data_IF_972251883012
#
_entry.id   IF_972251883012
#
_cell.length_a   1.000
_cell.length_b   1.000
_cell.length_c   1.000
_cell.angle_alpha   90.00
_cell.angle_beta   90.00
_cell.angle_gamma   90.00
#
_symmetry.space_group_name_H-M   'P 1'
#
loop_
_entity.id
_entity.type
_entity.pdbx_description
1 polymer ?
#
# COMPACT_ATOMS: atom_id res chain seq x y z
N UNK A 1 -15.28 23.30 -10.80
CA UNK A 1 -14.18 22.24 -11.12
C UNK A 1 -13.72 21.51 -10.01
N UNK A 2 -12.92 20.28 -9.23
CA UNK A 2 -12.52 20.23 -7.99
C UNK A 2 -11.53 19.53 -8.34
N UNK A 3 -10.38 20.89 -8.05
CA UNK A 3 -9.22 20.76 -7.76
C UNK A 3 -8.69 19.35 -7.38
N UNK A 4 -7.74 18.85 -7.91
CA UNK A 4 -7.05 17.42 -7.35
C UNK A 4 -5.99 17.69 -6.52
N UNK A 5 -6.45 18.29 -5.08
CA UNK A 5 -5.24 17.99 -4.42
C UNK A 5 -4.92 16.96 -4.04
N UNK A 6 -3.59 16.62 -4.04
CA UNK A 6 -2.99 15.47 -3.04
C UNK A 6 -2.80 15.30 -2.09
N UNK A 7 -3.47 14.91 -1.37
CA UNK A 7 -3.75 14.11 -0.04
C UNK A 7 -2.43 13.26 1.23
N UNK A 8 -1.42 13.46 1.71
CA UNK A 8 -0.31 12.88 1.96
C UNK A 8 -1.05 11.52 2.51
N UNK A 9 -1.12 10.61 1.93
CA UNK A 9 -2.05 9.42 2.17
C UNK A 9 -0.62 8.54 3.43
N UNK A 10 -1.62 8.43 4.18
CA UNK A 10 -1.32 7.82 5.41
C UNK A 10 -0.58 6.17 5.27
N UNK A 11 0.24 5.89 5.94
CA UNK A 11 0.97 4.41 5.36
C UNK A 11 -0.09 3.64 6.23
N UNK A 12 -1.20 3.80 6.88
CA UNK A 12 -2.14 2.61 7.46
C UNK A 12 -3.36 2.90 6.65
N UNK A 13 -3.43 1.53 5.57
CA UNK A 13 -4.80 1.28 4.70
C UNK A 13 -6.15 1.98 5.89
N UNK A 14 -6.80 2.74 5.60
CA UNK A 14 -7.82 3.35 5.36
C UNK A 14 -7.74 4.54 4.73
N UNK A 15 -9.30 4.48 4.26
CA UNK A 15 -9.64 5.68 3.13
C UNK A 15 -10.61 6.68 4.03
N UNK A 16 -9.59 6.93 4.70
CA UNK A 16 -10.74 8.01 5.45
C UNK A 16 -11.04 9.71 4.53
N UNK A 17 -12.01 9.47 4.01
CA UNK A 17 -12.89 10.81 2.87
C UNK A 17 -12.32 11.78 4.37
N UNK A 18 -11.20 12.38 3.99
CA UNK A 18 -11.12 13.63 4.96
C UNK A 18 -11.91 14.86 3.84
N UNK A 19 -12.69 15.10 4.50
CA UNK A 19 -13.32 16.38 3.66
C UNK A 19 -12.18 17.53 3.41
N UNK A 20 -11.93 18.08 2.54
CA UNK A 20 -11.37 19.54 2.16
C UNK A 20 -12.06 20.52 2.42
N UNK A 21 -11.45 21.31 3.80
CA UNK A 21 -11.82 22.66 3.36
C UNK A 21 -11.48 23.81 3.09
N UNK A 22 -11.67 24.51 2.23
CA UNK A 22 -10.91 25.58 1.45
C UNK A 22 -10.02 26.63 2.65
N UNK A 23 -8.75 27.20 2.33
CA UNK A 23 -8.62 28.32 3.22
C UNK A 23 -9.84 29.27 3.91
N UNK A 24 -9.96 29.74 2.62
CA UNK A 24 -10.99 30.97 2.88
C UNK A 24 -12.55 30.90 3.99
N UNK A 25 -12.73 29.43 3.79
CA UNK A 25 -13.85 28.77 5.10
C UNK A 25 -12.98 28.46 6.46
N UNK A 26 -12.14 28.29 6.29
CA UNK A 26 -11.89 27.67 7.43
C UNK A 26 -11.25 29.46 8.67
N UNK A 27 -10.69 30.41 7.94
CA UNK A 27 -10.42 31.44 8.10
C UNK A 27 -11.86 32.21 8.30
N UNK A 28 -13.02 32.15 7.57
CA UNK A 28 -13.98 32.80 8.20
C UNK A 28 -14.56 32.18 9.62
N UNK A 29 -14.57 30.63 9.73
CA UNK A 29 -14.97 30.16 10.77
C UNK A 29 -14.04 30.55 12.17
N UNK A 30 -12.91 30.42 12.15
CA UNK A 30 -11.74 30.93 12.90
C UNK A 30 -11.68 32.56 13.24
N UNK A 31 -12.25 33.42 12.84
CA UNK A 31 -12.46 34.89 12.98
C UNK A 31 -13.85 34.68 13.49
N UNK A 32 -14.89 33.95 13.22
CA UNK A 32 -16.35 34.19 13.74
C UNK A 32 -16.17 33.17 15.34
N UNK A 33 -15.19 32.45 15.55
CA UNK A 33 -14.55 32.47 16.94
C UNK A 33 -14.28 32.83 17.79
N UNK A 34 -13.17 33.84 17.14
CA UNK A 34 -12.86 34.48 17.59
C UNK A 34 -13.31 35.91 18.05
N UNK A 35 -14.19 36.74 17.72
CA UNK A 35 -15.20 37.23 18.22
C UNK A 35 -15.95 36.98 19.08
N UNK A 36 -15.70 35.96 19.68
CA UNK A 36 -16.45 35.51 20.95
C UNK A 36 -18.28 34.74 20.45
N UNK A 37 -18.29 34.90 19.56
CA UNK A 37 -19.93 35.30 18.90
C UNK A 37 -20.47 33.89 19.07
N UNK A 38 -20.08 32.35 18.82
CA UNK A 38 -20.19 31.25 19.12
C UNK A 38 -18.84 30.34 19.48
N UNK A 39 -19.60 29.38 20.49
CA UNK A 39 -18.86 28.15 20.91
C UNK A 39 -18.56 27.23 20.04
N UNK A 40 -17.55 26.64 20.37
CA UNK A 40 -16.92 25.84 19.07
C UNK A 40 -17.83 24.29 18.89
N UNK A 41 -18.58 24.49 19.66
CA UNK A 41 -19.66 22.88 19.07
C UNK A 41 -21.10 23.56 18.29
N UNK A 42 -21.60 24.98 18.54
CA UNK A 42 -22.35 25.52 17.77
C UNK A 42 -21.86 25.88 16.71
N UNK A 43 -20.54 26.72 16.34
CA UNK A 43 -20.06 26.50 15.09
C UNK A 43 -20.16 25.20 14.13
N UNK A 44 -19.50 24.12 14.58
CA UNK A 44 -19.81 22.91 13.99
C UNK A 44 -21.41 22.31 13.51
N UNK A 45 -22.71 22.43 13.99
CA UNK A 45 -23.52 22.79 14.16
C UNK A 45 -24.21 23.82 12.45
N UNK A 46 -23.54 24.80 13.29
CA UNK A 46 -23.79 26.12 11.77
C UNK A 46 -23.22 25.66 10.43
N UNK A 47 -22.24 24.60 10.62
CA UNK A 47 -21.26 24.81 9.57
C UNK A 47 -21.26 23.31 8.62
N UNK A 48 -21.97 21.94 9.78
CA UNK A 48 -21.97 20.89 9.12
C UNK A 48 -20.58 20.48 9.22
N UNK A 49 -20.00 20.73 10.29
CA UNK A 49 -18.54 20.16 10.39
C UNK A 49 -18.70 19.29 11.65
N UNK A 50 -18.29 17.49 11.39
CA UNK A 50 -18.20 16.53 11.93
C UNK A 50 -18.07 16.99 13.60
N UNK A 51 -16.72 17.42 13.79
CA UNK A 51 -15.71 17.02 15.29
C UNK A 51 -15.40 18.50 15.33
N UNK A 52 -15.75 18.73 16.70
CA UNK A 52 -15.21 19.61 17.08
C UNK A 52 -13.30 19.78 17.76
N UNK A 53 -12.97 18.88 17.64
CA UNK A 53 -11.84 18.57 17.51
C UNK A 53 -11.27 19.83 15.95
N UNK A 54 -11.74 18.82 15.08
CA UNK A 54 -11.46 19.74 13.98
C UNK A 54 -10.83 21.23 14.33
N UNK A 55 -11.82 22.15 14.61
CA UNK A 55 -12.27 23.26 15.16
C UNK A 55 -10.42 23.87 15.69
N UNK A 56 -11.41 22.88 17.08
CA UNK A 56 -9.81 23.36 18.05
C UNK A 56 -8.38 23.47 17.43
N UNK A 57 -8.54 22.50 16.31
CA UNK A 57 -6.83 22.18 16.14
C UNK A 57 -6.68 23.60 15.03
N UNK A 58 -7.94 23.64 14.26
CA UNK A 58 -7.75 24.86 13.30
C UNK A 58 -7.56 26.45 13.95
N UNK A 59 -7.96 26.59 15.33
CA UNK A 59 -8.13 27.52 16.47
C UNK A 59 -6.53 27.36 17.14
N UNK A 60 -6.29 26.26 17.05
CA UNK A 60 -5.00 26.42 17.76
C UNK A 60 -3.81 26.44 17.30
N UNK A 61 -3.77 26.28 15.95
CA UNK A 61 -3.32 26.63 14.53
C UNK A 61 -3.06 27.83 14.72
N UNK A 62 -3.95 28.97 14.42
CA UNK A 62 -3.97 30.07 14.29
C UNK A 62 -3.71 30.77 15.48
N UNK A 63 -3.67 30.83 16.26
CA UNK A 63 -3.09 31.17 17.25
C UNK A 63 -1.53 31.35 17.63
N UNK A 64 -1.40 29.95 16.77
CA UNK A 64 -0.04 30.04 16.87
C UNK A 64 1.01 30.63 15.69
N UNK A 65 0.65 30.45 14.66
CA UNK A 65 1.02 31.33 13.25
C UNK A 65 0.34 32.19 12.58
N UNK A 66 -0.65 32.41 12.73
CA UNK A 66 -1.95 33.41 12.75
C UNK A 66 -2.33 32.98 11.35
N UNK A 67 -2.72 33.49 10.45
CA UNK A 67 -3.50 33.09 8.88
C UNK A 67 -2.61 31.91 8.52
N UNK A 68 -1.34 32.11 8.23
CA UNK A 68 -0.54 31.36 7.61
C UNK A 68 -0.58 29.64 8.19
N UNK A 69 -1.26 29.59 9.50
CA UNK A 69 -1.14 28.27 10.37
C UNK A 69 -2.46 27.72 9.74
N UNK A 70 -3.42 28.17 8.72
CA UNK A 70 -4.82 27.60 8.00
C UNK A 70 -4.77 27.36 7.03
N UNK A 71 -2.97 27.75 6.21
CA UNK A 71 -3.02 26.81 4.98
C UNK A 71 -2.70 25.39 5.04
N UNK A 72 -2.87 24.19 3.83
CA UNK A 72 -2.43 23.20 3.63
C UNK A 72 -1.59 22.72 4.24
N UNK A 73 -0.95 21.68 4.69
CA UNK A 73 -0.08 21.29 4.98
C UNK A 73 0.45 20.84 3.50
N UNK A 74 1.63 20.75 3.19
CA UNK A 74 2.49 20.03 1.92
C UNK A 74 2.95 19.07 2.56
N UNK A 75 2.52 17.64 1.32
CA UNK A 75 3.50 16.44 1.53
C UNK A 75 4.71 16.55 1.76
N UNK A 76 5.56 16.81 2.68
CA UNK A 76 7.10 16.75 3.03
C UNK A 76 7.58 15.30 3.56
N UNK A 77 8.79 15.50 3.06
CA UNK A 77 9.36 13.71 2.98
C UNK A 77 10.02 14.33 4.53
N UNK A 78 10.02 13.74 5.38
CA UNK A 78 10.91 13.65 7.19
C UNK A 78 11.85 12.79 7.32
N UNK A 79 13.62 12.96 7.25
CA UNK A 79 15.13 12.44 8.02
C UNK A 79 14.05 11.51 9.03
N UNK A 80 14.63 10.66 9.30
CA UNK A 80 14.42 9.50 10.46
C UNK A 80 14.82 10.54 11.74
N UNK A 81 15.83 11.17 11.68
CA UNK A 81 16.40 11.94 12.81
C UNK A 81 15.58 12.93 12.97
N UNK A 82 15.11 13.30 12.09
CA UNK A 82 13.65 14.11 12.41
C UNK A 82 12.68 13.71 13.15
N UNK A 83 12.22 12.40 12.73
CA UNK A 83 11.11 11.72 13.54
C UNK A 83 11.35 11.21 14.87
N UNK A 84 12.64 10.91 15.10
CA UNK A 84 13.01 10.88 16.00
C UNK A 84 12.79 11.75 17.10
N UNK A 85 13.14 13.12 16.67
CA UNK A 85 13.50 14.26 17.69
C UNK A 85 12.22 14.40 18.20
N UNK A 86 11.55 14.63 17.23
CA UNK A 86 9.79 14.66 17.50
C UNK A 86 8.80 13.77 18.78
N UNK A 87 9.88 12.27 18.71
CA UNK A 87 9.02 11.86 19.06
C UNK A 87 9.90 12.32 21.08
N UNK A 88 10.88 11.94 20.95
CA UNK A 88 11.63 11.98 21.98
C UNK A 88 11.31 13.27 22.64
N UNK A 89 10.98 14.01 22.08
CA UNK A 89 10.54 15.30 22.42
C UNK A 89 8.94 15.11 23.18
N UNK A 90 8.06 14.62 22.73
CA UNK A 90 6.65 14.11 23.05
C UNK A 90 6.83 13.34 24.36
N UNK A 91 7.54 12.31 24.49
CA UNK A 91 7.92 11.44 25.41
C UNK A 91 8.40 12.39 26.65
N UNK A 92 9.69 13.26 26.61
CA UNK A 92 10.12 14.05 27.29
C UNK A 92 9.08 15.26 28.16
N UNK A 93 8.47 15.63 27.22
CA UNK A 93 7.65 17.03 28.08
C UNK A 93 6.17 16.74 28.33
N UNK A 94 5.50 15.18 27.51
CA UNK A 94 4.45 15.15 28.24
C UNK A 94 3.49 15.62 27.59
N UNK A 95 4.30 16.65 26.93
CA UNK A 95 2.87 17.26 25.87
C UNK A 95 1.81 16.57 25.09
N UNK A 96 0.89 17.15 24.62
CA UNK A 96 -0.40 16.93 23.68
C UNK A 96 0.03 16.95 22.47
N UNK A 97 -0.41 15.96 21.41
CA UNK A 97 0.30 15.39 20.17
C UNK A 97 -0.72 17.25 19.38
N UNK A 98 -1.37 17.40 19.73
CA UNK A 98 -0.88 18.70 19.23
C UNK A 98 -0.35 19.80 19.57
N UNK A 99 0.31 20.30 21.09
CA UNK A 99 1.28 20.99 21.07
C UNK A 99 2.32 20.55 20.43
N UNK A 100 2.75 19.09 20.48
CA UNK A 100 3.90 18.86 19.39
C UNK A 100 4.11 19.55 18.21
N UNK A 101 3.09 18.97 17.97
CA UNK A 101 2.85 19.66 16.22
C UNK A 101 3.18 20.76 15.76
N UNK A 102 2.44 21.40 16.55
CA UNK A 102 2.81 23.07 16.67
C UNK A 102 4.01 23.53 16.92
N UNK A 103 4.79 23.53 17.80
CA UNK A 103 6.34 23.24 18.00
C UNK A 103 6.95 22.62 16.86
N UNK A 104 6.82 21.87 16.23
CA UNK A 104 7.82 21.66 15.44
C UNK A 104 7.06 22.03 13.60
N UNK A 105 6.07 22.65 13.54
CA UNK A 105 5.04 23.16 12.18
C UNK A 105 5.25 21.27 11.37
N UNK A 106 4.07 20.71 12.32
CA UNK A 106 3.83 19.63 11.54
C UNK A 106 2.53 19.05 11.51
N UNK A 107 1.64 18.68 10.83
CA UNK A 107 0.86 18.31 10.88
C UNK A 107 0.43 17.03 12.24
N UNK A 108 -0.64 17.12 12.81
CA UNK A 108 -0.56 16.36 13.85
C UNK A 108 -1.28 15.04 13.68
N UNK A 109 -1.72 14.64 12.71
CA UNK A 109 -1.46 13.18 12.33
C UNK A 109 -0.28 12.38 11.83
N UNK A 110 0.55 13.43 11.29
CA UNK A 110 2.18 12.52 10.94
C UNK A 110 2.27 12.12 12.29
N UNK A 111 2.35 13.11 13.26
CA UNK A 111 3.14 13.02 15.11
C UNK A 111 1.96 11.71 15.38
N UNK A 112 0.99 11.53 15.20
CA UNK A 112 -0.08 10.46 15.50
C UNK A 112 0.42 9.58 14.91
N UNK A 113 0.73 9.23 13.60
CA UNK A 113 1.00 8.13 13.10
C UNK A 113 2.24 7.69 13.53
N UNK A 114 3.53 8.62 13.86
CA UNK A 114 4.96 7.98 14.07
C UNK A 114 4.44 7.25 15.67
N UNK A 115 3.95 8.00 16.11
CA UNK A 115 3.45 7.78 18.23
C UNK A 115 2.95 6.11 17.71
N UNK A 116 1.86 5.90 16.81
CA UNK A 116 1.28 4.86 16.77
C UNK A 116 2.23 3.71 16.15
N UNK A 117 3.24 4.08 14.91
CA UNK A 117 3.97 2.96 14.77
C UNK A 117 5.27 2.98 15.70
N UNK A 118 5.44 3.75 16.74
CA UNK A 118 6.44 3.59 17.63
C UNK A 118 5.57 2.63 19.05
N UNK A 119 4.24 2.80 19.07
CA UNK A 119 4.06 1.98 20.05
C UNK A 119 3.67 0.42 19.89
N UNK A 120 3.19 0.44 18.55
CA UNK A 120 3.00 -1.18 17.79
C UNK A 120 4.30 -1.82 17.30
N UNK A 121 5.25 -1.14 16.36
CA UNK A 121 6.48 -2.17 16.10
C UNK A 121 7.57 -1.65 17.24
N UNK A 122 7.42 -0.41 17.84
CA UNK A 122 9.06 -0.17 18.59
C UNK A 122 9.82 1.01 17.48
N UNK A 123 10.81 1.39 17.72
CA UNK A 123 12.27 2.64 17.55
C UNK A 123 12.29 2.03 16.18
N UNK A 124 12.70 0.57 15.30
CA UNK A 124 13.14 -0.14 14.31
C UNK A 124 11.81 0.39 13.35
N UNK A 125 10.92 -0.08 13.32
CA UNK A 125 9.54 0.72 12.44
C UNK A 125 9.38 2.55 12.22
N UNK A 126 10.10 3.05 12.71
CA UNK A 126 10.27 4.54 12.63
C UNK A 126 11.46 4.65 11.35
N UNK A 127 12.49 4.03 11.64
CA UNK A 127 13.73 3.80 10.76
C UNK A 127 13.48 3.07 9.58
N UNK A 128 12.83 2.13 9.49
CA UNK A 128 12.52 1.24 9.10
C UNK A 128 11.36 1.08 7.95
N UNK A 129 10.39 2.09 8.05
CA UNK A 129 9.38 2.31 7.04
C UNK A 129 9.76 3.19 5.98
N UNK A 130 9.65 2.14 5.07
CA UNK A 130 9.80 2.32 3.12
C UNK A 130 8.35 3.23 2.96
N UNK A 131 9.04 4.50 2.96
CA UNK A 131 7.85 5.43 2.44
C UNK A 131 6.94 4.91 0.64
N UNK A 132 5.88 4.62 1.15
CA UNK A 132 4.79 4.46 -0.14
C UNK A 132 4.37 2.95 0.06
N UNK A 133 3.21 2.73 -0.84
CA UNK A 133 2.53 1.29 -1.16
C UNK A 133 3.76 0.56 -1.35
N UNK A 134 3.57 -0.61 -0.68
CA UNK A 134 4.94 -1.64 -0.95
C UNK A 134 4.60 -2.23 -2.73
N UNK A 135 5.51 -1.80 -3.29
CA UNK A 135 5.43 -2.55 -5.10
C UNK A 135 4.30 -3.37 -5.08
N UNK A 136 3.34 -3.13 -6.13
CA UNK A 136 2.34 -4.29 -6.14
C UNK A 136 3.49 -5.53 -6.97
N UNK A 137 3.76 -6.92 -6.07
CA UNK A 137 4.39 -7.96 -6.50
C UNK A 137 3.39 -8.46 -7.32
N UNK A 138 3.44 -8.27 -8.83
CA UNK A 138 2.66 -8.74 -9.89
C UNK A 138 3.16 -9.76 -9.81
N UNK A 139 2.30 -10.83 -9.66
CA UNK A 139 2.30 -12.30 -9.33
C UNK A 139 2.86 -12.92 -10.65
N UNK A 140 4.33 -13.52 -10.38
CA UNK A 140 4.46 -13.69 -12.16
C UNK A 140 3.76 -15.29 -12.23
N UNK A 141 2.62 -14.92 -13.56
CA UNK A 141 1.96 -15.68 -13.98
C UNK A 141 2.31 -17.01 -13.94
N UNK A 142 2.13 -17.99 -13.07
CA UNK A 142 2.33 -19.46 -13.35
C UNK A 142 2.41 -20.22 -14.80
N UNK A 143 1.11 -19.42 -15.88
CA UNK A 143 0.69 -19.98 -16.95
C UNK A 143 2.10 -20.18 -18.03
N UNK A 144 3.13 -19.22 -17.41
CA UNK A 144 4.61 -19.08 -18.19
C UNK A 144 4.69 -20.85 -18.01
N UNK A 145 5.24 -21.48 -17.16
CA UNK A 145 5.62 -22.65 -16.98
C UNK A 145 4.58 -23.73 -16.73
N UNK A 146 3.52 -23.61 -16.87
CA UNK A 146 2.46 -24.55 -17.46
C UNK A 146 2.38 -24.71 -18.91
N UNK A 147 2.46 -23.75 -19.58
CA UNK A 147 2.37 -24.07 -20.89
C UNK A 147 3.61 -24.53 -21.67
N UNK A 148 4.57 -24.43 -20.92
CA UNK A 148 6.05 -25.59 -21.35
C UNK A 148 6.12 -26.77 -21.01
N UNK A 149 5.89 -27.24 -19.78
CA UNK A 149 5.53 -28.58 -19.38
C UNK A 149 4.32 -29.45 -20.42
N UNK A 150 2.78 -28.71 -20.43
CA UNK A 150 2.35 -29.09 -21.14
C UNK A 150 3.11 -29.27 -22.58
N UNK A 151 3.46 -28.17 -23.29
CA UNK A 151 4.09 -28.64 -24.70
C UNK A 151 5.46 -30.01 -24.84
N UNK A 152 5.85 -30.05 -23.54
CA UNK A 152 7.04 -30.84 -23.47
C UNK A 152 6.24 -32.51 -23.25
N UNK A 153 5.10 -32.12 -22.70
CA UNK A 153 4.52 -33.98 -22.73
C UNK A 153 3.87 -33.90 -23.73
N UNK A 154 3.04 -33.61 -25.00
CA UNK A 154 2.92 -33.25 -25.89
C UNK A 154 3.94 -33.71 -26.81
N UNK A 155 5.23 -33.49 -26.67
CA UNK A 155 6.57 -34.01 -27.77
C UNK A 155 6.73 -35.40 -27.34
N UNK A 156 6.51 -35.50 -26.05
CA UNK A 156 7.23 -36.62 -25.74
C UNK A 156 6.06 -37.94 -25.99
N UNK A 157 4.83 -37.74 -26.09
CA UNK A 157 3.55 -38.60 -26.10
C UNK A 157 3.25 -39.14 -27.94
N UNK A 158 4.31 -37.97 -28.17
CA UNK A 158 4.07 -38.12 -29.88
C UNK A 158 5.62 -39.24 -30.13
N UNK A 159 6.58 -38.80 -29.61
CA UNK A 159 7.75 -39.62 -29.29
C UNK A 159 7.53 -41.15 -29.14
N UNK A 160 6.74 -41.66 -28.11
CA UNK A 160 6.01 -43.26 -27.53
C UNK A 160 5.57 -43.42 -28.52
N UNK A 161 4.59 -42.74 -29.05
CA UNK A 161 3.23 -43.19 -30.16
C UNK A 161 4.46 -43.83 -31.71
N UNK A 162 5.24 -42.93 -32.10
CA UNK A 162 6.23 -43.60 -32.92
C UNK A 162 7.48 -44.96 -32.73
N UNK A 163 7.62 -44.74 -31.21
CA UNK A 163 8.21 -46.22 -30.93
C UNK A 163 7.65 -46.94 -30.87
N UNK A 164 6.43 -47.28 -30.42
CA UNK A 164 5.32 -48.29 -30.20
C UNK A 164 5.20 -48.86 -31.88
N UNK A 165 4.75 -47.60 -32.45
CA UNK A 165 4.83 -48.27 -34.46
C UNK A 165 5.77 -49.07 -34.50
N UNK A 166 7.28 -48.27 -34.66
CA UNK A 166 8.28 -49.04 -35.27
C UNK A 166 8.66 -50.52 -34.19
N UNK A 167 8.31 -50.68 -33.12
CA UNK A 167 8.65 -52.07 -32.32
C UNK A 167 7.34 -52.45 -33.12
N UNK A 168 6.42 -52.27 -33.04
CA UNK A 168 5.13 -53.28 -33.85
C UNK A 168 5.24 -53.89 -34.90
N UNK A 169 5.52 -52.86 -36.19
CA UNK A 169 6.68 -53.39 -37.32
C UNK A 169 7.74 -54.07 -37.34
N UNK A 170 8.93 -54.00 -36.29
CA UNK A 170 9.62 -55.08 -36.15
C UNK A 170 9.41 -56.46 -35.36
N UNK A 171 8.37 -56.04 -34.43
CA UNK A 171 7.76 -57.46 -34.08
C UNK A 171 7.53 -58.12 -35.31
N UNK A 172 6.18 -58.10 -36.38
CA UNK A 172 5.83 -58.46 -37.40
C UNK A 172 7.00 -59.22 -38.28
N UNK A 173 7.85 -58.10 -38.37
CA UNK A 173 9.23 -58.49 -39.53
C UNK A 173 9.62 -59.84 -38.78
N UNK A 174 10.04 -59.78 -37.70
CA UNK A 174 10.71 -61.16 -36.80
C UNK A 174 10.03 -62.15 -37.19
N UNK A 175 8.35 -62.26 -36.96
CA UNK A 175 7.51 -63.34 -36.88
C UNK A 175 7.68 -63.88 -38.13
N UNK A 176 7.57 -62.81 -39.21
CA UNK A 176 7.38 -63.28 -40.71
C UNK A 176 8.81 -64.02 -40.97
N UNK A 177 10.37 -63.66 -40.90
CA UNK A 177 11.16 -64.02 -41.01
C UNK A 177 11.44 -65.22 -39.98
N UNK A 178 11.08 -65.36 -39.10
CA UNK A 178 10.97 -67.08 -38.07
C UNK A 178 10.43 -68.05 -38.78
N UNK A 179 9.18 -67.72 -39.66
CA UNK A 179 8.13 -69.22 -40.07
C UNK A 179 9.03 -69.14 -41.54
N UNK A 180 9.35 -68.11 -42.37
CA UNK A 180 10.14 -68.63 -43.36
C UNK A 180 11.51 -69.47 -43.16
N UNK A 181 12.17 -69.10 -41.78
CA UNK A 181 13.18 -69.75 -41.41
C UNK A 181 12.56 -71.46 -41.40
N UNK A 182 11.91 -71.74 -40.36
CA UNK A 182 11.03 -73.03 -40.37
C UNK A 182 10.65 -73.40 -41.81
N UNK A 183 10.08 -72.59 -42.87
CA UNK A 183 10.01 -73.06 -44.04
C UNK A 183 10.77 -73.65 -44.70
N UNK A 184 12.04 -73.25 -44.40
CA UNK A 184 13.16 -73.58 -45.16
C UNK A 184 13.51 -74.90 -44.68
N UNK A 185 13.57 -74.65 -43.50
CA UNK A 185 14.23 -76.03 -42.78
C UNK A 185 12.99 -77.29 -42.87
N UNK A 186 11.95 -77.24 -42.96
CA UNK A 186 11.00 -78.57 -43.58
C UNK A 186 11.46 -78.68 -44.67
N UNK A 187 11.88 -77.91 -45.75
CA UNK A 187 12.10 -78.41 -47.15
C UNK A 187 13.53 -79.04 -47.40
N UNK A 188 14.74 -79.52 -46.58
CA UNK A 188 15.98 -80.38 -46.32
C UNK A 188 15.35 -81.86 -45.87
#
# INVERSE_FOLDING_TARGET
MPYKTWTCKSSFGGAFLTRNYTYSFKLKVVKEYLNGENSLHTLCLKYKVPSDTLLVIWVSRYKAFGPTGLKQFKCRRYSNDFKLAVITYYLNHATSIQKTAIHFDISHTVVYNWLKLMRQFGIKAIILSKIGRPKMVKKKKETSKRNTEQQLIKRQQKQIKHLEQELSYTKIENVYLKKLDAAIRNKK
#
